data_IF_076936457859
#
_entry.id   IF_076936457859
#
_cell.length_a   1.000
_cell.length_b   1.000
_cell.length_c   1.000
_cell.angle_alpha   90.00
_cell.angle_beta   90.00
_cell.angle_gamma   90.00
#
_symmetry.space_group_name_H-M   'P 1'
#
loop_
_entity.id
_entity.type
_entity.pdbx_description
1 polymer ?
#
# COMPACT_ATOMS: atom_id res chain seq x y z
N UNK A 1 2.12 -11.98 18.02
CA UNK A 1 1.55 -10.84 17.26
C UNK A 1 3.91 -9.90 17.19
N UNK A 2 4.08 -10.26 16.08
CA UNK A 2 5.36 -10.12 16.19
C UNK A 2 6.02 -8.23 15.69
N UNK A 3 6.82 -7.82 16.05
CA UNK A 3 6.97 -6.33 15.66
C UNK A 3 7.83 -6.34 14.62
N UNK A 4 7.13 -5.96 13.46
CA UNK A 4 7.74 -5.93 12.10
C UNK A 4 8.90 -4.54 12.47
N UNK A 5 9.31 -3.42 13.12
CA UNK A 5 9.90 -2.30 12.95
C UNK A 5 11.58 -2.69 12.63
N UNK A 6 11.85 -2.39 11.60
CA UNK A 6 13.11 -2.74 11.57
C UNK A 6 13.76 -4.04 10.26
N UNK A 7 12.60 -4.49 10.30
CA UNK A 7 13.01 -5.75 9.21
C UNK A 7 12.38 -4.97 8.08
N UNK A 8 13.00 -5.49 6.66
CA UNK A 8 12.45 -5.38 5.57
C UNK A 8 11.02 -5.26 5.76
N UNK A 9 10.05 -4.47 4.77
CA UNK A 9 9.11 -4.24 4.53
C UNK A 9 8.91 -5.71 3.75
N UNK A 10 7.21 -6.09 4.15
CA UNK A 10 6.91 -7.34 3.47
C UNK A 10 6.35 -6.76 1.84
N UNK A 11 7.17 -7.61 1.29
CA UNK A 11 6.59 -7.09 -0.26
C UNK A 11 5.37 -7.92 -0.86
N UNK A 12 4.22 -7.28 -1.35
CA UNK A 12 3.03 -7.61 -1.92
C UNK A 12 2.98 -7.59 -3.30
N UNK A 13 1.99 -8.03 -4.14
CA UNK A 13 1.64 -7.84 -5.41
C UNK A 13 -0.19 -8.19 -5.15
N UNK A 14 -0.64 -6.85 -5.34
CA UNK A 14 -2.37 -6.66 -5.54
C UNK A 14 -3.14 -5.87 -6.58
N UNK A 15 -4.05 -6.05 -6.67
CA UNK A 15 -4.73 -4.60 -7.97
C UNK A 15 -4.83 -3.44 -6.96
N UNK A 16 -5.02 -2.49 -7.79
CA UNK A 16 -4.63 -0.75 -7.05
C UNK A 16 -5.59 -0.23 -7.84
N UNK A 17 -6.02 0.85 -7.58
CA UNK A 17 -6.15 2.50 -8.27
C UNK A 17 -5.73 3.30 -7.87
N UNK A 18 -4.58 3.53 -8.91
CA UNK A 18 -3.65 4.86 -9.31
C UNK A 18 -4.28 6.12 -8.91
N UNK A 19 -2.95 6.84 -9.06
CA UNK A 19 -3.38 8.69 -7.91
C UNK A 19 -4.10 9.14 -9.56
N UNK A 20 -3.98 8.66 -11.24
CA UNK A 20 -4.33 8.93 -12.18
C UNK A 20 -5.98 8.50 -11.97
N UNK A 21 -6.35 7.14 -11.54
CA UNK A 21 -7.52 6.57 -11.52
C UNK A 21 -7.75 5.66 -12.33
N UNK A 22 -6.42 5.22 -12.87
CA UNK A 22 -5.89 3.93 -13.44
C UNK A 22 -5.88 3.34 -12.58
N UNK A 23 -6.49 1.63 -13.06
CA UNK A 23 -7.07 -0.06 -12.37
C UNK A 23 -5.68 -0.29 -12.98
N UNK A 24 -5.06 -0.89 -12.06
CA UNK A 24 -3.79 -1.87 -12.46
C UNK A 24 -4.14 -2.73 -11.64
N UNK A 25 -3.82 -4.49 -12.04
CA UNK A 25 -3.93 -6.11 -11.55
C UNK A 25 -3.11 -6.23 -10.93
N UNK A 26 -2.12 -5.44 -10.84
CA UNK A 26 -0.65 -5.87 -10.69
C UNK A 26 0.26 -4.74 -10.08
N UNK A 27 -0.04 -3.99 -9.19
CA UNK A 27 0.83 -3.32 -8.34
C UNK A 27 1.60 -4.04 -7.36
N UNK A 28 2.97 -3.69 -7.49
CA UNK A 28 4.17 -4.27 -6.80
C UNK A 28 4.59 -3.26 -5.79
N UNK A 29 4.68 -3.41 -4.58
CA UNK A 29 4.99 -2.20 -3.72
C UNK A 29 6.57 -2.19 -3.63
N UNK A 30 7.70 -3.19 -3.73
CA UNK A 30 9.06 -2.91 -3.69
C UNK A 30 9.49 -2.32 -5.04
N UNK A 31 8.70 -2.28 -5.94
CA UNK A 31 9.01 -1.82 -7.85
C UNK A 31 8.58 -0.38 -7.44
N UNK A 32 7.38 -0.06 -6.72
CA UNK A 32 6.62 1.31 -6.79
C UNK A 32 7.53 2.17 -5.49
N UNK A 33 7.92 1.66 -4.91
CA UNK A 33 9.05 2.81 -3.82
C UNK A 33 10.71 2.52 -3.38
N UNK A 34 10.56 1.73 -5.26
CA UNK A 34 12.28 1.50 -5.36
C UNK A 34 12.90 2.79 -5.45
N UNK A 35 14.29 2.99 -4.19
CA UNK A 35 14.79 4.13 -4.86
C UNK A 35 14.63 5.15 -3.81
N UNK A 36 13.12 5.46 -2.86
CA UNK A 36 12.13 6.34 -2.48
C UNK A 36 11.73 6.17 -1.14
N UNK A 37 11.63 6.75 -0.22
CA UNK A 37 10.67 6.36 0.93
C UNK A 37 9.26 6.02 0.12
N UNK A 38 8.50 5.07 0.92
CA UNK A 38 7.67 5.02 1.34
C UNK A 38 6.22 4.95 2.47
N UNK A 39 5.31 5.40 2.44
CA UNK A 39 4.41 5.40 3.21
C UNK A 39 3.15 4.52 3.30
N UNK A 40 2.82 3.22 3.60
CA UNK A 40 1.43 2.35 3.84
C UNK A 40 1.15 3.01 4.90
N UNK A 41 -0.45 3.15 4.69
CA UNK A 41 -1.02 2.83 6.01
C UNK A 41 -2.15 2.21 5.78
N UNK A 42 -3.24 1.35 6.73
CA UNK A 42 -4.43 0.61 6.35
C UNK A 42 -5.07 1.24 6.95
N UNK A 43 -5.91 1.60 6.56
CA UNK A 43 -7.45 2.06 7.14
C UNK A 43 -8.78 0.89 6.71
N UNK A 44 -10.26 1.05 8.10
CA UNK A 44 -10.75 0.04 8.05
C UNK A 44 -11.46 -0.62 7.24
N UNK A 45 -12.42 0.63 6.18
CA UNK A 45 -13.51 -0.09 4.94
C UNK A 45 -13.42 1.46 4.53
N UNK A 46 -13.44 1.33 3.23
CA UNK A 46 -14.69 2.38 2.27
C UNK A 46 -15.91 3.27 2.96
N UNK A 47 -16.02 4.04 2.25
CA UNK A 47 -17.36 5.09 2.60
C UNK A 47 -18.00 4.61 4.55
N UNK A 48 -16.87 5.12 5.19
CA UNK A 48 -17.45 5.18 6.62
C UNK A 48 -17.29 6.10 6.84
N UNK A 49 -17.60 6.83 8.16
CA UNK A 49 -17.94 7.58 8.96
C UNK A 49 -16.83 9.00 8.78
N UNK A 50 -15.57 8.16 8.95
CA UNK A 50 -14.39 8.87 9.31
C UNK A 50 -13.72 8.84 8.37
N UNK A 51 -13.90 7.83 7.52
CA UNK A 51 -12.91 8.43 6.12
C UNK A 51 -13.47 9.14 5.32
N UNK A 52 -13.24 9.94 4.47
CA UNK A 52 -13.33 10.89 3.40
C UNK A 52 -14.63 9.85 2.60
#
# INVERSE_FOLDING_TARGET
MSVLVGKNAPDFTVPAVLGNGEIVDSFNLASAIKGKYGLVFFYPLDFTFVCP
#
